data_IF_726390322220
#
_entry.id   IF_726390322220
#
_cell.length_a   1.000
_cell.length_b   1.000
_cell.length_c   1.000
_cell.angle_alpha   90.00
_cell.angle_beta   90.00
_cell.angle_gamma   90.00
#
_symmetry.space_group_name_H-M   'P 1'
#
loop_
_entity.id
_entity.type
_entity.pdbx_description
1 polymer ?
#
# COMPACT_ATOMS: atom_id res chain seq x y z
N UNK A 1 -14.60 28.04 1.10
CA UNK A 1 -13.35 27.12 1.18
C UNK A 1 -13.24 26.63 -0.46
N UNK A 2 -11.92 26.75 -0.66
CA UNK A 2 -11.59 26.06 -2.58
C UNK A 2 -12.09 24.91 -3.00
N UNK A 3 -12.79 24.89 -3.80
CA UNK A 3 -13.87 23.95 -4.22
C UNK A 3 -12.50 22.52 -4.63
N UNK A 4 -11.21 23.08 -5.09
CA UNK A 4 -10.43 22.07 -5.12
C UNK A 4 -9.03 21.99 -4.80
N UNK A 5 -8.74 22.40 -3.39
CA UNK A 5 -7.88 21.74 -2.59
C UNK A 5 -7.03 20.28 -3.29
N UNK A 6 -7.81 19.64 -3.32
CA UNK A 6 -7.39 18.14 -3.48
C UNK A 6 -7.82 17.72 -5.14
N UNK A 7 -7.00 16.30 -5.74
CA UNK A 7 -7.78 15.66 -6.94
C UNK A 7 -9.05 15.12 -6.43
N UNK A 8 -9.70 15.04 -7.51
CA UNK A 8 -11.14 14.32 -7.13
C UNK A 8 -10.98 12.83 -7.37
N UNK A 9 -11.90 12.37 -6.11
CA UNK A 9 -11.71 10.68 -6.32
C UNK A 9 -12.68 10.20 -7.36
N UNK A 10 -12.15 9.22 -8.16
CA UNK A 10 -12.80 8.95 -8.89
C UNK A 10 -13.02 7.48 -8.67
N UNK A 11 -12.72 7.10 -7.89
CA UNK A 11 -12.91 5.48 -7.84
C UNK A 11 -13.91 5.00 -7.52
N UNK A 12 -14.44 4.10 -8.30
CA UNK A 12 -15.84 3.44 -8.38
C UNK A 12 -16.56 2.84 -7.80
N UNK A 13 -17.75 4.04 -7.14
CA UNK A 13 -18.52 3.21 -6.34
C UNK A 13 -19.65 3.71 -7.00
N UNK A 14 -20.76 2.28 -6.20
CA UNK A 14 -22.04 2.15 -6.61
C UNK A 14 -22.98 3.52 -6.60
N UNK A 15 -23.83 4.06 -7.86
CA UNK A 15 -24.56 5.34 -7.58
C UNK A 15 -25.51 5.10 -6.77
N UNK A 16 -26.52 3.68 -6.44
CA UNK A 16 -27.28 3.66 -5.77
C UNK A 16 -26.85 2.87 -4.65
N UNK A 17 -26.80 3.25 -2.95
CA UNK A 17 -26.05 2.38 -2.12
C UNK A 17 -27.34 1.33 -2.08
N UNK A 18 -26.02 0.00 -2.00
CA UNK A 18 -27.10 -1.68 -1.56
C UNK A 18 -27.72 -1.55 -0.06
N UNK A 19 -28.68 -2.01 -0.32
CA UNK A 19 -29.20 -2.10 1.19
C UNK A 19 -28.93 -3.64 1.43
N UNK A 20 -27.74 -3.86 2.26
CA UNK A 20 -27.24 -4.81 2.81
C UNK A 20 -27.20 -4.30 4.84
N UNK A 21 -27.34 -5.23 5.14
CA UNK A 21 -27.45 -5.13 6.58
C UNK A 21 -25.78 -5.10 7.14
N UNK A 22 -24.99 -5.72 6.60
CA UNK A 22 -23.70 -5.34 6.87
C UNK A 22 -23.02 -4.08 6.09
N UNK A 23 -23.25 -3.73 5.35
CA UNK A 23 -22.71 -2.52 4.38
C UNK A 23 -23.59 -1.03 4.89
N UNK A 24 -25.10 -1.38 5.42
CA UNK A 24 -25.20 -0.10 6.56
C UNK A 24 -24.68 -0.42 7.98
N UNK A 25 -23.95 -1.20 8.27
CA UNK A 25 -23.45 -1.60 10.11
C UNK A 25 -21.88 -0.94 9.08
N UNK A 26 -21.52 -1.48 8.51
CA UNK A 26 -20.22 -0.09 7.66
C UNK A 26 -20.06 0.70 7.64
N UNK A 27 -21.23 1.54 6.89
CA UNK A 27 -21.57 3.17 6.88
C UNK A 27 -21.92 3.79 8.24
N UNK A 28 -22.82 3.01 8.99
CA UNK A 28 -22.75 3.40 10.50
C UNK A 28 -21.77 3.19 11.47
N UNK A 29 -20.62 2.64 11.64
CA UNK A 29 -19.35 2.78 12.08
C UNK A 29 -18.67 3.53 11.61
N UNK A 30 -18.53 4.39 9.96
CA UNK A 30 -17.96 5.07 9.50
C UNK A 30 -18.48 6.91 10.36
N UNK A 31 -19.26 6.59 11.08
CA UNK A 31 -20.22 7.58 11.67
C UNK A 31 -19.25 7.61 13.34
N UNK A 32 -19.23 8.92 13.97
CA UNK A 32 -18.91 9.01 15.40
C UNK A 32 -20.35 8.75 16.46
N UNK A 33 -19.50 8.38 17.62
CA UNK A 33 -19.99 8.54 19.08
C UNK A 33 -20.85 6.61 19.21
N UNK A 34 -21.63 6.61 20.09
CA UNK A 34 -21.98 5.66 20.60
C UNK A 34 -22.13 4.71 19.45
N UNK A 35 -23.12 4.78 18.76
CA UNK A 35 -24.02 4.56 17.62
C UNK A 35 -23.55 3.61 16.85
N UNK A 36 -21.86 4.68 16.30
CA UNK A 36 -20.62 4.10 15.09
C UNK A 36 -20.69 2.54 15.96
N UNK A 37 -20.59 2.90 17.37
CA UNK A 37 -19.69 1.80 17.80
C UNK A 37 -20.28 0.56 18.22
N UNK A 38 -20.97 0.65 18.11
CA UNK A 38 -22.43 -0.78 18.47
C UNK A 38 -22.34 -1.61 16.72
N UNK A 39 -22.60 -0.10 16.12
CA UNK A 39 -22.55 -0.78 14.31
C UNK A 39 -20.97 -1.56 14.17
N UNK A 40 -19.74 -0.71 14.43
CA UNK A 40 -18.43 -1.69 14.38
C UNK A 40 -18.58 -3.07 14.93
N UNK A 41 -19.51 -3.18 16.45
CA UNK A 41 -19.38 -4.26 17.11
C UNK A 41 -20.31 -5.81 16.28
N UNK A 42 -21.78 -4.48 15.73
CA UNK A 42 -22.45 -5.76 14.84
C UNK A 42 -21.68 -6.20 13.36
N UNK A 43 -20.79 -5.14 12.37
CA UNK A 43 -20.10 -5.50 11.65
C UNK A 43 -19.40 -6.58 12.18
N UNK A 44 -18.29 -6.52 13.16
CA UNK A 44 -17.44 -7.67 13.64
C UNK A 44 -18.29 -9.05 13.45
N UNK A 45 -18.98 -9.33 14.53
CA UNK A 45 -19.72 -10.34 14.60
C UNK A 45 -20.66 -10.58 13.33
N UNK A 46 -20.99 -10.19 12.64
CA UNK A 46 -21.35 -10.72 11.41
C UNK A 46 -20.22 -11.26 10.29
N UNK A 47 -19.20 -10.85 10.59
CA UNK A 47 -18.27 -10.79 9.55
C UNK A 47 -17.71 -12.01 10.23
N UNK A 48 -17.42 -12.36 11.86
CA UNK A 48 -17.35 -13.91 12.29
C UNK A 48 -18.25 -14.53 11.87
N UNK A 49 -19.55 -14.67 11.66
CA UNK A 49 -20.04 -15.76 11.50
C UNK A 49 -20.00 -16.07 10.07
N UNK A 50 -19.85 -15.09 8.94
CA UNK A 50 -19.55 -15.64 7.95
C UNK A 50 -18.39 -16.29 7.29
N UNK A 51 -17.39 -15.88 8.30
CA UNK A 51 -16.02 -16.69 7.65
C UNK A 51 -16.13 -17.62 8.70
N UNK A 52 -16.92 -18.25 9.93
CA UNK A 52 -17.34 -19.63 10.45
C UNK A 52 -18.04 -20.30 9.45
N UNK A 53 -19.05 -19.77 8.21
CA UNK A 53 -19.69 -20.74 7.95
C UNK A 53 -19.23 -20.67 6.44
N UNK A 54 -17.66 -20.70 6.22
CA UNK A 54 -17.42 -20.52 5.17
C UNK A 54 -17.97 -19.46 3.60
N UNK A 55 -18.56 -18.63 4.42
CA UNK A 55 -19.33 -17.64 3.10
C UNK A 55 -18.21 -16.56 2.77
N UNK A 56 -17.03 -16.79 2.08
CA UNK A 56 -16.09 -15.54 1.65
C UNK A 56 -16.66 -14.80 0.45
N UNK A 57 -17.08 -15.51 -0.54
CA UNK A 57 -17.53 -14.74 -1.24
C UNK A 57 -18.05 -13.45 -0.55
N UNK A 58 -19.11 -13.28 -0.46
CA UNK A 58 -19.81 -12.21 0.44
C UNK A 58 -19.15 -11.41 0.88
N UNK A 59 -18.03 -11.34 1.29
CA UNK A 59 -17.12 -10.39 1.84
C UNK A 59 -16.87 -9.91 0.56
N UNK A 60 -16.42 -10.38 -0.04
CA UNK A 60 -15.81 -9.58 -1.64
C UNK A 60 -16.64 -8.89 -2.29
N UNK A 61 -17.62 -9.46 -2.57
CA UNK A 61 -19.31 -8.52 -2.72
C UNK A 61 -19.45 -7.60 -2.15
N UNK A 62 -19.39 -7.57 -0.74
CA UNK A 62 -19.51 -6.55 0.26
C UNK A 62 -18.60 -5.21 -0.41
N UNK A 63 -17.07 -5.45 -0.19
CA UNK A 63 -16.50 -4.54 -0.52
C UNK A 63 -16.78 -3.97 -1.73
N UNK A 64 -16.67 -4.93 -3.21
CA UNK A 64 -17.04 -4.06 -4.13
C UNK A 64 -18.48 -3.37 -4.11
N UNK A 65 -19.66 -3.52 -3.62
CA UNK A 65 -20.52 -2.99 -3.22
C UNK A 65 -20.37 -1.37 -2.34
N UNK A 66 -19.39 -1.58 -1.18
CA UNK A 66 -19.09 -0.37 -0.66
C UNK A 66 -19.59 1.22 -1.49
N UNK A 67 -20.87 1.59 -0.47
CA UNK A 67 -20.88 3.08 -1.40
C UNK A 67 -19.87 3.86 -1.47
N UNK A 68 -18.63 4.25 -0.40
CA UNK A 68 -17.73 5.27 -0.47
C UNK A 68 -16.40 4.08 0.50
N UNK A 69 -15.64 4.97 -0.03
CA UNK A 69 -13.90 4.42 0.99
C UNK A 69 -14.74 4.25 2.53
N UNK A 70 -14.89 5.16 3.17
CA UNK A 70 -14.95 5.70 4.27
C UNK A 70 -15.67 3.60 4.91
N UNK A 71 -16.68 3.31 4.01
CA UNK A 71 -17.38 2.10 4.42
C UNK A 71 -16.35 1.10 3.85
N UNK A 72 -15.57 1.05 3.05
CA UNK A 72 -14.33 0.08 2.57
C UNK A 72 -13.95 -0.10 4.14
N UNK A 73 -13.29 1.08 4.52
CA UNK A 73 -12.36 1.10 5.39
C UNK A 73 -12.87 0.76 6.62
N UNK A 74 -13.94 0.53 6.94
CA UNK A 74 -14.88 0.13 8.02
C UNK A 74 -14.98 -1.61 8.00
N UNK A 75 -15.29 -2.10 6.66
CA UNK A 75 -15.39 -3.25 6.45
C UNK A 75 -14.06 -4.25 6.27
N UNK A 76 -12.89 -3.38 6.16
CA UNK A 76 -11.69 -3.80 6.09
C UNK A 76 -10.72 -4.41 7.61
N UNK A 77 -11.24 -2.78 8.20
CA UNK A 77 -10.84 -2.81 10.08
C UNK A 77 -11.65 -4.10 10.71
N UNK A 78 -12.76 -3.95 10.37
CA UNK A 78 -13.24 -5.33 10.95
C UNK A 78 -13.09 -6.89 10.54
N UNK A 79 -12.89 -7.25 9.24
CA UNK A 79 -11.83 -8.30 9.28
C UNK A 79 -10.72 -8.89 9.68
N UNK A 80 -9.97 -7.34 9.32
CA UNK A 80 -8.54 -7.52 10.23
C UNK A 80 -8.65 -7.54 12.09
N UNK A 81 -9.87 -7.08 12.44
CA UNK A 81 -10.32 -7.15 13.79
C UNK A 81 -10.66 -8.57 14.31
N UNK A 82 -11.85 -9.41 13.01
CA UNK A 82 -11.87 -10.62 13.45
C UNK A 82 -10.63 -12.08 13.07
N UNK A 83 -9.69 -11.66 12.18
CA UNK A 83 -8.75 -12.17 11.72
C UNK A 83 -7.08 -12.02 13.59
N UNK A 84 -7.60 -11.22 14.03
CA UNK A 84 -7.04 -11.24 15.39
C UNK A 84 -7.09 -12.62 16.18
N UNK A 85 -5.91 -13.25 17.19
CA UNK A 85 -6.69 -14.02 18.08
C UNK A 85 -7.20 -13.04 19.31
N UNK A 86 -7.85 -13.80 19.53
CA UNK A 86 -8.94 -13.83 20.64
C UNK A 86 -8.06 -14.60 21.79
N UNK A 87 -8.47 -15.75 21.60
CA UNK A 87 -7.97 -16.97 23.02
C UNK A 87 -6.94 -17.50 23.26
N UNK A 88 -6.46 -18.12 24.26
CA UNK A 88 -5.11 -18.49 24.02
C UNK A 88 -4.85 -20.15 23.28
N UNK A 89 -5.72 -20.76 22.81
CA UNK A 89 -5.72 -22.16 21.94
C UNK A 89 -5.60 -21.23 20.05
N UNK A 90 -5.83 -19.94 20.20
CA UNK A 90 -5.68 -19.42 18.65
C UNK A 90 -4.35 -18.45 18.76
N UNK A 91 -4.10 -18.69 17.02
CA UNK A 91 -2.80 -18.21 16.95
C UNK A 91 -2.81 -16.83 16.14
N UNK A 92 -1.81 -16.07 16.47
CA UNK A 92 -1.80 -14.69 15.85
C UNK A 92 -1.15 -14.79 14.60
N UNK A 93 -1.68 -14.88 13.48
CA UNK A 93 -0.37 -14.74 11.97
C UNK A 93 0.25 -13.47 11.94
N UNK A 94 1.36 -13.24 11.29
CA UNK A 94 1.52 -11.78 10.93
C UNK A 94 2.73 -11.65 10.11
N UNK A 95 2.57 -10.73 9.18
CA UNK A 95 3.79 -10.51 7.89
C UNK A 95 4.52 -9.08 8.71
N UNK A 96 5.89 -9.38 8.12
CA UNK A 96 6.88 -8.32 8.08
C UNK A 96 7.13 -8.17 7.10
N UNK A 97 6.79 -6.83 6.00
CA UNK A 97 7.43 -6.84 4.72
C UNK A 97 8.32 -5.34 4.52
N UNK A 98 8.75 -6.07 3.25
CA UNK A 98 10.07 -5.56 3.23
C UNK A 98 10.07 -4.61 1.75
N UNK A 99 10.18 -3.57 1.44
CA UNK A 99 10.30 -2.86 0.33
C UNK A 99 11.44 -2.94 -0.22
N UNK A 100 11.68 -3.38 -1.48
CA UNK A 100 12.76 -3.29 -2.05
C UNK A 100 12.88 -2.46 -3.28
N UNK A 101 13.74 -1.67 -3.37
CA UNK A 101 13.96 -0.97 -4.49
C UNK A 101 15.50 -1.68 -4.90
N UNK A 102 15.61 -2.04 -6.11
CA UNK A 102 16.47 -2.60 -7.16
C UNK A 102 17.04 -2.29 -8.05
N UNK A 103 18.47 -1.83 -8.47
CA UNK A 103 18.82 -1.39 -9.79
C UNK A 103 19.95 -2.79 -10.17
N UNK A 104 19.52 -2.91 -11.23
CA UNK A 104 20.59 -4.47 -12.09
C UNK A 104 20.79 -3.66 -13.66
N UNK A 105 22.02 -3.86 -14.00
CA UNK A 105 22.08 -3.91 -15.58
C UNK A 105 21.91 -5.27 -16.33
N UNK A 106 21.31 -6.26 -16.22
CA UNK A 106 20.38 -7.70 -16.74
C UNK A 106 19.67 -7.87 -15.58
N UNK A 107 18.56 -8.60 -16.09
CA UNK A 107 17.66 -9.40 -15.45
C UNK A 107 18.66 -10.32 -14.27
N UNK A 108 17.84 -10.39 -12.73
CA UNK A 108 18.94 -10.87 -11.98
C UNK A 108 17.16 -11.55 -11.14
N UNK A 109 17.98 -12.28 -9.94
CA UNK A 109 16.88 -12.08 -8.96
C UNK A 109 17.59 -12.95 -7.30
N UNK A 110 16.87 -11.79 -6.97
CA UNK A 110 17.14 -12.36 -4.94
C UNK A 110 17.11 -13.25 -4.50
N UNK A 111 18.00 -13.96 -3.22
CA UNK A 111 17.41 -15.06 -2.57
C UNK A 111 15.81 -15.05 -1.81
N UNK A 112 15.08 -15.74 -2.12
CA UNK A 112 13.47 -16.01 -1.05
C UNK A 112 13.54 -16.62 0.22
N UNK A 113 14.84 -17.17 0.86
CA UNK A 113 14.55 -17.56 2.36
C UNK A 113 15.07 -16.68 3.19
N UNK A 114 13.80 -16.50 3.82
CA UNK A 114 13.61 -15.89 4.89
C UNK A 114 14.67 -16.02 6.15
N UNK A 115 15.43 -14.70 6.18
CA UNK A 115 16.76 -14.64 7.63
C UNK A 115 15.98 -15.23 9.14
N UNK A 116 15.57 -15.91 8.92
CA UNK A 116 14.33 -16.18 10.43
C UNK A 116 15.38 -15.59 11.72
N UNK A 117 16.43 -16.96 11.71
CA UNK A 117 17.27 -16.35 12.95
C UNK A 117 18.02 -14.91 13.03
N UNK A 118 18.20 -14.15 11.74
CA UNK A 118 18.96 -13.08 12.08
C UNK A 118 17.89 -11.62 12.22
N UNK A 119 16.51 -12.55 12.00
CA UNK A 119 15.12 -11.24 12.53
C UNK A 119 15.25 -11.82 14.06
N UNK A 120 14.95 -12.62 13.91
CA UNK A 120 14.46 -12.86 15.73
C UNK A 120 15.37 -12.28 16.98
N UNK A 121 17.02 -12.14 16.49
CA UNK A 121 18.28 -12.01 16.88
C UNK A 121 17.80 -10.27 17.28
N UNK A 122 17.69 -9.46 15.54
CA UNK A 122 17.63 -8.31 16.10
C UNK A 122 16.30 -7.92 16.58
N UNK A 123 15.24 -8.54 16.67
CA UNK A 123 14.02 -7.75 16.70
C UNK A 123 14.24 -7.98 18.62
N UNK A 124 14.82 -9.22 18.85
CA UNK A 124 15.16 -9.28 20.45
C UNK A 124 15.40 -8.53 21.46
N UNK A 125 16.46 -7.82 20.68
CA UNK A 125 16.86 -6.27 21.08
C UNK A 125 15.92 -5.10 21.85
N UNK A 126 14.86 -5.04 21.01
CA UNK A 126 13.77 -4.19 21.67
C UNK A 126 12.25 -4.69 22.34
N UNK A 127 12.06 -3.72 23.12
CA UNK A 127 10.96 -4.37 24.00
C UNK A 127 9.58 -4.62 22.94
N UNK A 128 9.27 -3.51 22.42
CA UNK A 128 8.25 -3.34 21.25
C UNK A 128 7.99 -4.25 20.23
N UNK A 129 9.15 -5.28 19.47
CA UNK A 129 9.31 -6.12 19.02
C UNK A 129 9.70 -7.53 19.34
N UNK A 130 10.23 -7.72 20.65
CA UNK A 130 10.14 -8.67 21.72
C UNK A 130 9.72 -9.96 21.12
N UNK A 131 8.08 -9.77 21.26
CA UNK A 131 6.87 -10.94 20.80
C UNK A 131 7.55 -11.86 19.85
N UNK A 132 8.20 -10.91 18.18
CA UNK A 132 8.31 -11.25 16.92
C UNK A 132 9.26 -12.66 17.15
N UNK A 133 10.17 -12.34 18.28
CA UNK A 133 11.45 -13.02 18.34
C UNK A 133 11.34 -14.38 18.84
N UNK A 134 10.10 -14.72 19.37
CA UNK A 134 10.01 -15.95 19.79
C UNK A 134 8.56 -16.61 18.78
N UNK A 135 8.20 -16.20 17.96
CA UNK A 135 7.40 -16.78 17.16
C UNK A 135 7.77 -17.57 16.06
N UNK A 136 7.05 -18.69 15.50
CA UNK A 136 7.24 -19.34 14.45
C UNK A 136 7.53 -18.48 13.03
N UNK A 137 8.34 -18.37 12.39
CA UNK A 137 8.75 -18.12 11.06
C UNK A 137 8.60 -19.41 10.16
N UNK A 138 8.04 -18.96 9.02
CA UNK A 138 8.18 -19.71 7.59
C UNK A 138 9.49 -19.27 7.44
N UNK A 139 9.98 -20.32 6.43
CA UNK A 139 11.08 -20.20 5.79
C UNK A 139 11.88 -19.66 4.47
N UNK A 140 10.84 -19.43 3.94
CA UNK A 140 10.26 -18.71 2.44
C UNK A 140 9.93 -17.33 2.46
N UNK A 141 10.08 -16.51 1.76
CA UNK A 141 9.78 -15.21 1.77
C UNK A 141 8.34 -15.40 0.94
N UNK A 142 7.42 -14.39 0.73
CA UNK A 142 5.99 -14.75 0.11
C UNK A 142 6.08 -13.71 -0.48
N UNK A 143 6.14 -13.45 -1.82
CA UNK A 143 5.41 -12.42 -2.92
C UNK A 143 4.16 -11.46 -2.66
N UNK A 144 4.20 -10.22 -3.32
CA UNK A 144 3.02 -9.41 -2.84
C UNK A 144 1.61 -10.44 -3.80
N UNK A 145 1.91 -11.14 -4.62
CA UNK A 145 0.98 -11.36 -5.71
C UNK A 145 0.51 -13.09 -5.18
N UNK A 146 1.37 -13.55 -4.49
CA UNK A 146 1.17 -15.25 -3.80
C UNK A 146 0.54 -14.81 -2.32
N UNK A 147 0.79 -13.17 -1.48
CA UNK A 147 0.38 -13.31 -0.61
C UNK A 147 -1.69 -12.59 -0.86
N UNK A 148 -1.53 -11.91 -1.64
CA UNK A 148 -3.15 -11.37 -2.25
C UNK A 148 -3.90 -12.63 -2.34
N UNK A 149 -3.06 -13.86 -3.13
CA UNK A 149 -4.72 -15.27 -3.50
C UNK A 149 -4.81 -15.72 -2.11
N UNK A 150 -4.44 -15.53 -0.87
CA UNK A 150 -4.67 -15.51 0.57
C UNK A 150 -5.95 -14.84 0.71
N UNK A 151 -6.97 -15.53 0.92
CA UNK A 151 -8.42 -15.18 1.42
C UNK A 151 -8.53 -14.69 3.17
N UNK A 152 -8.81 -13.90 3.43
CA UNK A 152 -9.90 -13.86 4.46
C UNK A 152 -10.24 -15.26 5.44
N UNK A 153 -10.43 -15.96 4.63
CA UNK A 153 -11.01 -17.19 4.95
C UNK A 153 -10.26 -18.55 5.34
N UNK A 154 -8.94 -18.39 4.70
CA UNK A 154 -7.97 -19.19 4.75
C UNK A 154 -7.18 -18.45 6.39
N UNK A 155 -6.87 -17.47 6.33
CA UNK A 155 -6.54 -17.13 7.33
C UNK A 155 -7.30 -16.99 8.95
N UNK A 156 -8.74 -17.16 8.54
CA UNK A 156 -9.81 -17.20 10.09
C UNK A 156 -9.34 -18.76 9.87
N UNK A 157 -9.25 -19.64 8.80
CA UNK A 157 -9.11 -21.14 9.11
C UNK A 157 -7.52 -21.43 9.91
N UNK A 158 -6.68 -20.85 9.36
CA UNK A 158 -5.30 -21.25 10.00
C UNK A 158 -5.29 -20.42 11.57
N UNK A 159 -5.86 -19.79 11.68
CA UNK A 159 -5.81 -19.10 13.26
C UNK A 159 -6.06 -19.97 14.49
N UNK A 160 -7.26 -20.62 14.37
CA UNK A 160 -7.74 -21.45 14.68
C UNK A 160 -7.20 -22.12 15.83
N UNK A 161 -5.88 -23.08 15.77
CA UNK A 161 -4.83 -23.67 16.68
C UNK A 161 -4.05 -23.69 15.58
N UNK A 162 -2.53 -24.31 16.87
CA UNK A 162 -1.22 -24.25 16.24
C UNK A 162 -1.23 -25.79 15.38
N UNK A 163 -2.01 -26.42 14.93
CA UNK A 163 -2.22 -27.44 13.96
C UNK A 163 -2.53 -27.40 12.43
N UNK A 164 -3.54 -26.20 12.59
CA UNK A 164 -4.43 -25.08 11.89
C UNK A 164 -3.53 -24.37 11.07
N UNK A 165 -2.27 -23.82 11.94
CA UNK A 165 -1.36 -22.81 11.31
C UNK A 165 -0.26 -23.74 10.56
N UNK A 166 -0.09 -24.85 11.35
CA UNK A 166 1.29 -25.68 10.96
C UNK A 166 0.75 -26.43 9.38
N UNK A 167 -0.59 -26.57 9.09
CA UNK A 167 -1.20 -26.97 8.18
C UNK A 167 -1.29 -26.44 7.14
N UNK A 168 -1.38 -25.12 7.38
CA UNK A 168 -2.12 -23.93 6.51
C UNK A 168 -0.46 -23.22 5.81
N UNK A 169 0.99 -23.40 7.12
CA UNK A 169 2.11 -23.14 6.15
C UNK A 169 2.72 -24.02 5.66
N UNK A 170 2.63 -25.14 5.67
CA UNK A 170 2.94 -25.79 4.92
C UNK A 170 2.36 -26.52 3.43
N UNK A 171 1.10 -25.59 3.29
CA UNK A 171 0.50 -25.55 2.30
C UNK A 171 0.92 -23.64 0.94
N UNK A 172 1.77 -23.30 1.70
CA UNK A 172 1.67 -22.19 1.27
C UNK A 172 3.06 -22.16 0.31
N UNK A 173 2.56 -21.23 -0.76
CA UNK A 173 3.69 -21.55 -2.17
C UNK A 173 5.36 -21.20 -1.54
N UNK A 174 5.96 -21.73 -1.98
CA UNK A 174 7.36 -22.21 -1.88
C UNK A 174 8.69 -21.21 -3.00
N UNK A 175 8.70 -19.91 -2.80
CA UNK A 175 9.12 -19.20 -3.50
C UNK A 175 10.41 -19.56 -2.98
N UNK A 176 11.10 -19.65 -4.45
CA UNK A 176 12.81 -19.89 -4.68
C UNK A 176 13.81 -19.02 -4.60
N UNK A 177 13.11 -18.27 -5.61
CA UNK A 177 13.75 -16.59 -5.65
C UNK A 177 13.07 -15.46 -5.94
N UNK A 178 13.25 -14.26 -5.68
CA UNK A 178 12.68 -13.31 -6.45
C UNK A 178 13.14 -11.92 -7.52
N UNK A 179 11.98 -12.23 -8.55
CA UNK A 179 12.63 -11.95 -9.96
C UNK A 179 13.03 -10.46 -9.74
N UNK A 180 14.10 -10.39 -10.23
CA UNK A 180 14.46 -8.41 -10.55
C UNK A 180 14.71 -8.17 -12.03
N UNK A 181 14.05 -7.30 -12.71
CA UNK A 181 13.61 -6.87 -13.54
C UNK A 181 15.12 -5.95 -14.31
N UNK A 182 15.24 -6.05 -15.02
CA UNK A 182 16.66 -4.93 -16.16
C UNK A 182 16.00 -3.40 -15.64
N UNK A 183 17.30 -2.33 -15.00
CA UNK A 183 16.51 -1.23 -14.89
C UNK A 183 16.60 -1.26 -13.19
N UNK A 184 15.54 -0.50 -13.21
CA UNK A 184 15.60 -0.10 -11.41
C UNK A 184 13.89 -0.44 -11.18
N UNK A 185 13.93 -1.07 -10.42
CA UNK A 185 12.17 -1.66 -9.74
C UNK A 185 11.86 -1.44 -8.26
N UNK A 186 10.55 -1.72 -7.88
CA UNK A 186 9.88 -1.37 -6.70
C UNK A 186 9.45 -2.26 -6.56
N UNK A 187 9.52 -3.27 -5.72
CA UNK A 187 8.90 -4.80 -5.41
C UNK A 187 9.16 -5.07 -3.36
N UNK A 188 7.90 -6.11 -3.22
CA UNK A 188 7.85 -6.29 -1.89
C UNK A 188 7.55 -7.74 -1.85
N UNK A 189 8.67 -8.00 -0.53
CA UNK A 189 8.40 -9.41 0.05
C UNK A 189 7.79 -9.17 1.51
N UNK A 190 7.53 -10.23 1.99
CA UNK A 190 6.73 -10.79 3.53
C UNK A 190 7.30 -11.89 3.74
N UNK A 191 8.04 -11.71 5.10
CA UNK A 191 8.28 -12.47 6.08
C UNK A 191 7.22 -12.93 6.77
N UNK A 192 6.26 -14.24 6.85
CA UNK A 192 5.68 -14.94 7.27
C UNK A 192 6.07 -15.37 8.57
N UNK A 193 4.91 -15.55 9.74
CA UNK A 193 5.25 -16.07 10.91
C UNK A 193 3.88 -16.08 11.59
N UNK A 194 3.75 -16.94 12.79
CA UNK A 194 2.85 -16.81 13.85
C UNK A 194 2.91 -17.48 14.87
N UNK A 195 2.52 -16.71 16.49
CA UNK A 195 2.35 -17.19 17.32
C UNK A 195 1.80 -17.00 18.41
N UNK A 196 1.53 -16.73 19.59
CA UNK A 196 0.86 -16.47 20.49
C UNK A 196 -0.03 -14.89 20.43
N UNK A 197 -1.11 -14.86 21.73
CA UNK A 197 -1.91 -13.87 22.07
C UNK A 197 -1.09 -12.38 21.96
N UNK A 198 0.55 -12.77 22.75
CA UNK A 198 1.33 -11.94 23.17
C UNK A 198 1.87 -10.77 21.76
N UNK A 199 1.46 -11.34 20.77
CA UNK A 199 2.04 -10.48 19.36
C UNK A 199 0.73 -9.66 18.65
N UNK A 200 -0.69 -10.03 19.55
CA UNK A 200 -1.56 -8.69 19.35
C UNK A 200 -1.31 -7.49 19.59
N UNK A 201 -0.74 -7.22 20.84
CA UNK A 201 -0.72 -5.54 21.02
C UNK A 201 1.07 -5.28 20.71
N UNK A 202 1.46 -5.82 19.75
CA UNK A 202 2.88 -5.21 19.00
C UNK A 202 2.86 -5.05 17.33
N UNK A 203 1.51 -5.83 17.24
CA UNK A 203 0.93 -5.23 15.53
C UNK A 203 0.96 -4.05 15.03
N UNK A 204 0.78 -3.83 13.73
CA UNK A 204 1.00 -2.07 13.27
C UNK A 204 2.03 -0.81 13.98
N UNK A 205 2.69 -1.80 15.08
CA UNK A 205 3.40 -0.57 16.04
C UNK A 205 4.87 -0.17 14.99
N UNK A 206 4.96 1.30 15.04
CA UNK A 206 6.06 1.31 14.32
C UNK A 206 7.42 1.05 15.11
N UNK A 207 7.93 0.62 13.73
CA UNK A 207 9.55 0.22 14.35
C UNK A 207 10.41 0.59 15.03
N UNK A 208 10.42 2.28 15.15
CA UNK A 208 11.24 3.08 16.20
C UNK A 208 12.63 2.67 15.71
N UNK A 209 13.22 2.49 16.84
CA UNK A 209 14.85 2.26 17.17
C UNK A 209 15.48 0.72 16.62
N UNK A 210 13.90 0.12 15.87
CA UNK A 210 14.33 -1.22 15.16
C UNK A 210 14.15 -1.07 14.09
N UNK A 211 14.41 0.29 13.50
CA UNK A 211 14.20 -0.38 11.61
C UNK A 211 15.19 -0.26 11.11
N UNK A 212 16.44 0.44 11.33
CA UNK A 212 18.16 0.28 10.83
C UNK A 212 18.60 -0.88 10.83
N UNK A 213 18.29 -1.52 12.32
CA UNK A 213 19.21 -2.50 12.51
C UNK A 213 18.47 -3.72 11.31
N UNK A 214 17.22 -3.96 11.10
CA UNK A 214 16.42 -4.54 10.54
C UNK A 214 17.01 -4.55 9.07
N UNK A 215 16.98 -3.29 8.27
CA UNK A 215 17.33 -2.49 7.07
C UNK A 215 18.99 -3.73 7.01
N UNK A 216 19.94 -3.69 7.92
CA UNK A 216 20.90 -4.33 7.46
C UNK A 216 21.00 -5.66 7.38
N UNK A 217 20.38 -6.34 8.35
CA UNK A 217 19.13 -7.87 8.06
C UNK A 217 19.20 -7.98 7.14
N UNK A 218 18.27 -7.13 6.34
CA UNK A 218 17.55 -7.35 5.13
C UNK A 218 18.41 -7.00 3.73
N UNK A 219 19.57 -6.49 3.91
CA UNK A 219 20.69 -6.16 2.99
C UNK A 219 21.46 -7.01 2.54
N UNK A 220 21.83 -7.97 4.21
CA UNK A 220 23.06 -8.86 4.34
C UNK A 220 22.33 -10.24 3.51
N UNK A 221 21.13 -10.14 4.00
CA UNK A 221 20.25 -11.49 3.55
C UNK A 221 19.62 -11.75 1.95
N UNK A 222 20.08 -10.46 1.43
CA UNK A 222 19.12 -10.40 0.00
C UNK A 222 20.58 -9.92 -1.14
N UNK A 223 21.57 -10.14 -0.42
CA UNK A 223 22.46 -9.44 -0.93
C UNK A 223 23.29 -10.48 -2.29
N UNK A 224 23.21 -10.05 -3.17
CA UNK A 224 23.29 -10.64 -4.53
C UNK A 224 24.32 -9.64 -5.70
N UNK A 225 24.93 -10.31 -6.26
CA UNK A 225 25.97 -9.85 -7.08
C UNK A 225 25.40 -8.68 -8.48
N UNK A 226 26.24 -7.93 -8.77
CA UNK A 226 25.55 -6.72 -9.28
C UNK A 226 24.12 -6.15 -9.78
N UNK A 227 23.53 -6.49 -8.48
CA UNK A 227 22.48 -5.43 -7.80
C UNK A 227 22.79 -4.68 -7.00
N UNK A 228 22.16 -3.49 -7.31
CA UNK A 228 22.22 -1.94 -6.08
C UNK A 228 20.59 -2.16 -5.19
N UNK A 229 21.24 -2.73 -3.82
CA UNK A 229 19.73 -2.76 -3.32
C UNK A 229 19.57 -1.92 -2.20
N UNK A 230 18.17 -1.39 -1.97
CA UNK A 230 17.70 -0.58 -0.56
C UNK A 230 16.39 -1.55 -0.28
N UNK A 231 16.67 -1.83 1.10
CA UNK A 231 15.49 -2.90 1.29
C UNK A 231 14.84 -1.79 2.90
N UNK A 232 13.39 -1.67 2.80
CA UNK A 232 12.89 -0.58 3.48
C UNK A 232 11.93 -1.96 4.50
N UNK A 233 12.52 -2.16 6.02
CA UNK A 233 11.10 -3.14 6.42
C UNK A 233 10.32 -2.11 6.81
N UNK A 234 9.04 -2.72 7.05
CA UNK A 234 7.89 -1.99 7.48
C UNK A 234 7.58 -2.47 9.03
N UNK A 235 6.93 -2.53 9.75
CA UNK A 235 6.42 -2.74 11.40
C UNK A 235 5.29 -4.25 10.87
N UNK A 236 5.35 -5.45 11.59
CA UNK A 236 4.93 -6.33 11.24
C UNK A 236 2.94 -6.33 11.71
N UNK A 237 2.56 -6.70 10.64
CA UNK A 237 1.04 -6.76 11.15
C UNK A 237 0.25 -7.83 10.56
N UNK A 238 -1.03 -7.77 10.72
CA UNK A 238 -1.60 -8.77 10.02
C UNK A 238 -1.60 -9.03 8.76
N UNK A 239 -1.72 -9.95 7.95
CA UNK A 239 -0.88 -10.34 6.78
C UNK A 239 -1.90 -9.26 6.02
N UNK A 240 -3.45 -8.92 5.85
CA UNK A 240 -4.02 -8.50 5.15
C UNK A 240 -3.49 -6.95 5.04
N UNK A 241 -3.56 -6.50 6.46
CA UNK A 241 -2.99 -5.14 6.81
C UNK A 241 -1.70 -4.67 6.17
N UNK A 242 -0.99 -6.00 6.45
CA UNK A 242 0.29 -5.68 6.04
C UNK A 242 0.79 -5.53 4.60
N UNK A 243 -0.46 -6.15 3.56
CA UNK A 243 -0.47 -6.10 2.27
C UNK A 243 -0.78 -4.82 1.71
N UNK A 244 -1.83 -4.24 2.65
CA UNK A 244 -2.15 -2.62 2.01
C UNK A 244 -1.30 -1.78 2.47
N UNK A 245 -0.37 -1.66 3.91
CA UNK A 245 0.22 -0.39 4.03
C UNK A 245 1.84 -0.63 2.53
N UNK A 246 1.89 -1.94 2.81
CA UNK A 246 3.89 -2.41 2.21
C UNK A 246 2.95 -2.03 0.96
N UNK A 247 1.72 -2.31 0.29
CA UNK A 247 1.51 -1.75 -1.06
C UNK A 247 1.50 -0.43 -1.51
N UNK A 248 1.02 0.15 -0.92
CA UNK A 248 0.98 2.00 -0.37
C UNK A 248 2.46 2.31 -0.78
N UNK A 249 3.44 2.13 0.54
CA UNK A 249 4.45 2.36 0.50
C UNK A 249 5.60 2.15 -0.56
N UNK A 250 5.23 0.62 -1.30
CA UNK A 250 5.42 0.40 -2.52
C UNK A 250 5.46 1.18 -3.74
N UNK A 251 4.17 1.98 -4.06
CA UNK A 251 4.23 2.93 -4.78
C UNK A 251 4.65 3.96 -4.68
N UNK A 252 4.33 4.23 -3.16
CA UNK A 252 5.09 5.56 -2.87
C UNK A 252 6.58 5.54 -2.97
N UNK A 253 7.51 5.23 -2.96
CA UNK A 253 8.82 4.41 -3.56
C UNK A 253 8.69 4.46 -5.14
N UNK A 254 7.91 3.73 -5.77
CA UNK A 254 8.26 3.71 -7.20
C UNK A 254 7.67 5.05 -7.79
N UNK A 255 7.03 6.16 -7.07
CA UNK A 255 6.72 7.68 -7.61
C UNK A 255 7.77 8.14 -7.57
N UNK A 256 8.90 7.71 -5.97
CA UNK A 256 9.64 8.41 -5.88
C UNK A 256 10.94 8.77 -6.78
N UNK A 257 11.52 6.84 -7.03
CA UNK A 257 12.08 6.57 -7.58
C UNK A 257 11.97 7.19 -9.86
N UNK A 258 10.77 7.18 -10.00
CA UNK A 258 9.93 7.20 -11.28
C UNK A 258 10.11 8.44 -11.49
N UNK A 259 10.11 9.56 -10.68
CA UNK A 259 9.94 10.81 -9.98
C UNK A 259 11.28 11.95 -10.29
N UNK A 260 12.35 11.03 -9.84
CA UNK A 260 14.07 11.31 -9.87
C UNK A 260 14.19 11.19 -11.50
N UNK A 261 14.04 9.77 -11.89
CA UNK A 261 14.39 9.75 -13.06
C UNK A 261 14.05 10.33 -14.21
N UNK A 262 12.78 10.83 -14.34
CA UNK A 262 11.82 11.38 -15.15
C UNK A 262 12.53 12.82 -15.08
N UNK A 263 12.67 13.65 -13.73
CA UNK A 263 13.15 15.21 -13.78
C UNK A 263 14.98 14.75 -13.84
N UNK A 264 15.44 14.20 -13.98
CA UNK A 264 16.99 14.14 -14.47
C UNK A 264 16.35 13.84 -16.30
N UNK A 265 15.52 13.36 -16.49
CA UNK A 265 16.13 13.24 -18.25
C UNK A 265 15.80 14.44 -18.99
N UNK A 266 14.41 15.10 -18.34
CA UNK A 266 14.12 16.40 -19.11
C UNK A 266 14.89 17.65 -18.64
N UNK A 267 15.36 17.57 -17.82
CA UNK A 267 16.84 18.35 -17.25
C UNK A 267 18.13 17.95 -18.39
N UNK A 268 18.31 17.54 -18.69
CA UNK A 268 19.46 17.04 -19.35
C UNK A 268 18.95 17.65 -20.87
N UNK A 269 17.82 17.97 -21.11
CA UNK A 269 17.94 18.80 -22.61
C UNK A 269 16.68 20.44 -22.74
N UNK A 270 15.99 20.85 -21.36
CA UNK A 270 15.18 21.18 -21.06
C UNK A 270 15.97 21.86 -19.70
N UNK A 271 16.11 23.50 -19.35
CA UNK A 271 16.44 23.68 -18.26
C UNK A 271 15.03 23.63 -16.84
N UNK A 272 13.93 23.56 -17.25
CA UNK A 272 13.04 23.51 -16.67
C UNK A 272 11.60 22.55 -16.88
N UNK A 273 11.40 21.53 -15.71
CA UNK A 273 10.76 20.78 -15.93
C UNK A 273 8.98 21.09 -15.42
N UNK A 274 8.11 21.02 -16.49
CA UNK A 274 6.78 20.83 -16.13
C UNK A 274 5.86 19.71 -15.51
N UNK A 275 5.32 19.91 -14.16
CA UNK A 275 4.02 18.54 -13.82
C UNK A 275 2.98 18.50 -13.77
N UNK A 276 2.36 17.27 -14.58
CA UNK A 276 0.97 17.99 -14.44
C UNK A 276 0.21 16.76 -13.52
N UNK A 277 -0.75 17.15 -12.64
CA UNK A 277 -1.26 16.50 -11.98
C UNK A 277 -2.64 15.97 -12.04
N UNK A 278 -3.29 14.93 -12.15
CA UNK A 278 -4.68 14.49 -12.60
C UNK A 278 -5.48 13.40 -11.71
N UNK A 279 -6.84 13.73 -11.21
CA UNK A 279 -7.47 12.10 -11.41
C UNK A 279 -7.71 11.30 -13.04
N UNK A 280 -7.56 10.35 -12.85
CA UNK A 280 -8.53 9.74 -13.78
C UNK A 280 -9.70 9.11 -13.99
N UNK A 281 -10.46 9.15 -14.53
CA UNK A 281 -11.73 8.09 -14.28
C UNK A 281 -11.22 6.63 -13.80
N UNK A 282 -12.07 5.76 -13.21
CA UNK A 282 -11.54 4.43 -12.67
C UNK A 282 -10.31 4.22 -11.64
N UNK A 283 -10.23 5.59 -11.45
CA UNK A 283 -9.55 5.28 -9.69
C UNK A 283 -8.22 5.46 -9.64
N UNK A 284 -7.83 6.32 -10.35
CA UNK A 284 -5.88 6.49 -10.76
C UNK A 284 -5.61 7.90 -10.63
N UNK A 285 -4.82 7.99 -9.71
CA UNK A 285 -3.93 9.42 -10.02
C UNK A 285 -2.79 9.37 -10.84
N UNK A 286 -3.02 10.31 -12.00
CA UNK A 286 -2.13 10.36 -12.94
C UNK A 286 -0.71 11.50 -12.77
N UNK A 287 0.73 11.38 -12.76
CA UNK A 287 1.72 12.27 -12.79
C UNK A 287 2.19 12.74 -13.59
N UNK A 288 2.24 13.71 -14.75
CA UNK A 288 3.04 13.51 -15.68
C UNK A 288 4.23 14.81 -16.15
N UNK A 289 5.40 13.93 -16.25
CA UNK A 289 6.56 15.11 -16.11
C UNK A 289 6.87 15.23 -17.99
N UNK A 290 7.21 16.59 -18.54
CA UNK A 290 7.19 17.23 -18.92
C UNK A 290 8.14 17.92 -19.40
N UNK A 291 8.47 18.98 -20.49
CA UNK A 291 9.42 19.69 -20.90
C UNK A 291 8.48 21.38 -20.40
N UNK A 292 8.74 22.55 -19.95
CA UNK A 292 7.51 23.55 -20.08
C UNK A 292 7.28 24.26 -21.42
N UNK A 293 8.00 24.05 -22.27
CA UNK A 293 8.13 24.59 -23.63
C UNK A 293 7.83 22.97 -24.21
N UNK A 294 7.11 23.43 -25.46
CA UNK A 294 7.07 22.41 -26.35
C UNK A 294 7.27 22.51 -27.44
N UNK A 295 8.84 23.28 -27.50
CA UNK A 295 9.66 23.51 -28.55
C UNK A 295 10.76 22.20 -28.30
N UNK A 296 10.85 21.46 -26.88
CA UNK A 296 11.82 20.69 -26.31
C UNK A 296 10.85 18.99 -27.08
N UNK A 297 10.96 18.39 -27.73
CA UNK A 297 11.08 17.08 -28.29
C UNK A 297 11.32 16.14 -26.95
N UNK A 298 10.83 16.26 -25.90
CA UNK A 298 10.75 15.28 -24.83
C UNK A 298 9.58 14.19 -24.19
N UNK A 299 9.52 13.07 -24.59
CA UNK A 299 8.44 12.36 -24.22
C UNK A 299 7.59 12.47 -22.85
N UNK A 300 6.79 12.20 -22.80
CA UNK A 300 5.81 12.82 -22.03
C UNK A 300 6.63 11.17 -21.16
N UNK A 301 6.72 11.68 -19.85
CA UNK A 301 6.18 10.38 -18.91
C UNK A 301 5.60 10.41 -17.59
N UNK A 302 4.51 9.61 -17.68
CA UNK A 302 3.22 9.58 -16.93
C UNK A 302 3.34 7.93 -15.94
N UNK A 303 3.82 8.57 -14.57
CA UNK A 303 3.40 7.29 -13.64
C UNK A 303 1.92 7.35 -12.99
N UNK A 304 1.23 5.68 -12.94
CA UNK A 304 0.01 5.98 -12.62
C UNK A 304 -0.33 5.41 -11.64
N UNK A 305 -0.80 6.05 -10.63
CA UNK A 305 -1.28 5.50 -9.15
C UNK A 305 -2.90 4.74 -9.02
N UNK A 306 -2.37 3.86 -8.89
CA UNK A 306 -3.89 3.24 -8.84
C UNK A 306 -4.02 3.43 -7.10
N UNK A 307 -5.64 3.62 -6.94
CA UNK A 307 -6.18 3.83 -5.86
C UNK A 307 -6.98 2.86 -4.80
N UNK A 308 -6.07 2.25 -4.05
CA UNK A 308 -6.71 1.94 -2.72
C UNK A 308 -7.98 2.62 -1.98
N UNK A 309 -8.98 1.84 -1.80
CA UNK A 309 -10.32 2.02 -1.57
C UNK A 309 -9.86 2.61 0.40
N UNK A 310 -8.37 2.32 0.50
CA UNK A 310 -7.97 2.54 1.63
C UNK A 310 -6.79 3.52 1.51
N UNK A 311 -6.54 4.24 0.30
CA UNK A 311 -5.75 5.78 -0.06
C UNK A 311 -6.58 6.63 0.52
N UNK A 312 -5.82 7.63 0.92
CA UNK A 312 -6.35 8.95 1.06
C UNK A 312 -5.70 10.09 0.18
N UNK A 313 -6.66 10.50 -0.96
CA UNK A 313 -6.03 11.32 -2.18
C UNK A 313 -5.08 12.74 -1.55
N UNK A 314 -5.91 13.10 -0.36
CA UNK A 314 -4.83 13.83 0.21
C UNK A 314 -3.74 13.85 0.60
N UNK A 315 -3.18 12.79 0.80
CA UNK A 315 -1.56 12.26 1.52
C UNK A 315 -1.15 12.06 0.33
N UNK A 316 -1.31 11.30 -0.55
CA UNK A 316 -0.67 10.83 -1.63
C UNK A 316 -0.60 11.97 -2.88
N UNK A 317 -1.15 12.98 -2.71
CA UNK A 317 -1.10 14.31 -3.30
C UNK A 317 0.10 15.19 -2.69
N UNK A 318 -0.17 15.66 -1.37
CA UNK A 318 0.97 16.18 -0.37
C UNK A 318 2.15 15.80 -0.46
N UNK A 319 2.44 14.30 -0.22
CA UNK A 319 3.87 13.83 -0.32
C UNK A 319 4.09 13.98 -1.70
N UNK A 320 3.53 14.12 -2.62
CA UNK A 320 4.41 13.95 -4.08
C UNK A 320 4.32 15.60 -4.39
N UNK A 321 3.43 16.39 -3.79
CA UNK A 321 3.97 17.55 -3.83
C UNK A 321 5.17 18.32 -3.07
N UNK A 322 5.63 17.80 -1.98
CA UNK A 322 6.76 17.52 -1.04
C UNK A 322 8.08 17.17 -2.32
N UNK A 323 8.03 16.33 -2.72
CA UNK A 323 9.28 15.34 -3.24
C UNK A 323 9.31 16.48 -4.57
N UNK A 324 8.21 17.00 -5.12
CA UNK A 324 8.64 18.16 -6.21
C UNK A 324 8.87 19.35 -5.60
N UNK A 325 8.73 19.80 -4.49
CA UNK A 325 9.50 20.83 -3.87
C UNK A 325 10.94 20.16 -3.28
N UNK A 326 11.14 19.28 -2.83
CA UNK A 326 12.57 18.75 -3.06
C UNK A 326 13.17 19.13 -3.87
N UNK A 327 13.17 18.45 -5.13
CA UNK A 327 13.13 18.80 -6.40
C UNK A 327 13.41 19.83 -6.91
N UNK A 328 12.83 20.75 -6.58
CA UNK A 328 12.87 22.08 -7.25
C UNK A 328 12.67 22.19 -8.09
N UNK A 329 11.05 21.73 -8.25
CA UNK A 329 10.04 21.92 -9.44
C UNK A 329 9.09 22.46 -9.29
N UNK A 330 8.89 23.68 -9.87
CA UNK A 330 8.10 24.60 -9.81
C UNK A 330 6.98 25.01 -10.47
N UNK A 331 6.87 24.27 -11.70
CA UNK A 331 6.04 24.09 -12.30
C UNK A 331 4.94 23.35 -12.83
N UNK A 332 3.82 23.48 -11.38
CA UNK A 332 2.93 22.35 -11.23
C UNK A 332 1.83 23.02 -11.59
N UNK A 333 1.02 21.96 -12.19
CA UNK A 333 -0.26 22.19 -13.02
C UNK A 333 -1.12 20.95 -11.96
N UNK A 334 -2.04 21.11 -11.03
CA UNK A 334 -3.22 19.93 -10.82
C UNK A 334 -4.55 20.56 -11.82
N UNK A 335 -5.27 19.61 -12.22
CA UNK A 335 -5.89 19.78 -12.78
C UNK A 335 -7.49 19.25 -11.77
N UNK A 336 -8.26 20.33 -12.14
CA UNK A 336 -9.76 20.53 -11.09
C UNK A 336 -10.43 19.13 -11.91
N UNK A 337 -10.51 18.83 -13.10
CA UNK A 337 -11.74 17.85 -13.41
C UNK A 337 -10.85 16.69 -13.79
N UNK A 338 -11.49 15.74 -13.71
CA UNK A 338 -10.47 14.02 -14.00
C UNK A 338 -10.66 14.28 -15.40
N UNK A 339 -9.52 13.61 -15.94
CA UNK A 339 -9.31 13.36 -17.41
C UNK A 339 -10.09 11.76 -17.25
N UNK A 340 -10.43 11.49 -18.63
CA UNK A 340 -11.30 10.43 -19.17
C UNK A 340 -10.44 8.97 -18.80
N UNK A 341 -10.74 7.93 -18.86
CA UNK A 341 -10.45 6.53 -18.38
C UNK A 341 -9.24 5.74 -19.49
N UNK A 342 -9.50 6.39 -20.93
CA UNK A 342 -8.80 6.25 -21.85
C UNK A 342 -7.94 7.23 -22.27
N UNK A 343 -8.04 8.69 -21.93
CA UNK A 343 -7.28 9.58 -22.29
C UNK A 343 -6.19 10.02 -21.84
N UNK A 344 -5.07 10.28 -23.27
CA UNK A 344 -3.66 10.52 -22.38
C UNK A 344 -3.70 11.46 -21.59
N UNK A 345 -2.74 12.09 -20.43
CA UNK A 345 -2.53 13.19 -19.75
C UNK A 345 -1.95 13.94 -20.43
N UNK A 346 -2.53 15.66 -20.61
CA UNK A 346 -2.08 16.82 -21.59
C UNK A 346 -0.62 16.77 -20.74
N UNK A 347 0.03 17.34 -21.80
CA UNK A 347 1.53 17.80 -21.41
C UNK A 347 0.96 18.97 -20.70
N UNK A 348 2.15 19.39 -19.99
CA UNK A 348 2.65 20.78 -19.18
C UNK A 348 1.82 22.15 -19.98
N UNK A 349 2.70 22.19 -21.23
CA UNK A 349 1.72 23.40 -21.73
C UNK A 349 0.41 23.38 -22.99
N UNK A 350 0.06 22.48 -22.35
CA UNK A 350 -1.52 21.91 -23.31
C UNK A 350 -2.39 22.31 -21.65
N UNK A 351 -2.14 21.84 -20.33
CA UNK A 351 -2.57 21.65 -19.34
C UNK A 351 -3.08 23.04 -18.57
N UNK A 352 -1.64 24.15 -19.12
CA UNK A 352 -2.17 25.49 -18.61
C UNK A 352 -3.60 25.87 -19.60
N UNK A 353 -4.38 25.17 -20.16
CA UNK A 353 -5.30 25.60 -20.80
C UNK A 353 -6.52 24.70 -20.32
N UNK A 354 -6.14 24.45 -19.52
CA UNK A 354 -7.28 24.01 -18.85
C UNK A 354 -7.49 24.14 -17.58
N UNK A 355 -9.19 23.50 -17.01
CA UNK A 355 -9.29 24.49 -15.09
C UNK A 355 -7.88 23.44 -14.31
N UNK A 356 -7.45 23.93 -13.58
CA UNK A 356 -5.95 23.87 -12.68
C UNK A 356 -5.79 24.57 -12.03
N UNK A 357 -5.09 25.05 -10.82
CA UNK A 357 -3.97 26.10 -10.39
C UNK A 357 -2.60 25.21 -10.33
N UNK A 358 -1.68 25.87 -9.66
CA UNK A 358 -0.39 25.74 -9.15
C UNK A 358 -0.44 25.45 -7.58
N UNK A 359 -0.49 23.71 -6.84
CA UNK A 359 -0.58 23.64 -5.40
C UNK A 359 0.42 24.73 -4.78
N UNK A 360 1.29 24.93 -5.68
CA UNK A 360 2.38 25.83 -4.26
C UNK A 360 1.87 27.33 -4.18
N UNK A 361 1.49 28.00 -5.51
CA UNK A 361 0.67 29.26 -4.81
C UNK A 361 -0.67 29.56 -4.98
N UNK A 362 -1.17 28.48 -5.17
CA UNK A 362 -3.48 28.64 -5.08
C UNK A 362 -3.49 28.87 -6.62
N UNK A 363 -4.86 28.71 -6.32
CA UNK A 363 -5.84 29.48 -7.62
C UNK A 363 -5.11 30.84 -8.14
N UNK A 364 -4.07 31.27 -7.74
CA UNK A 364 -4.43 32.50 -8.39
C UNK A 364 -5.53 33.39 -8.58
N UNK A 365 -6.05 33.55 -7.66
CA UNK A 365 -7.39 34.68 -7.47
C UNK A 365 -7.17 35.71 -8.01
N UNK A 366 -7.57 35.96 -9.41
CA UNK A 366 -7.53 37.64 -9.96
C UNK A 366 -8.61 38.09 -8.32
N UNK A 367 -7.84 39.28 -7.75
CA UNK A 367 -8.17 40.75 -7.31
C UNK A 367 -9.13 40.83 -7.87
#
# INVERSE_FOLDING_TARGET
MSRYRYLPDTRPYPAEPVRRDLLMHAVQAAGGGAQAKIAAEALRAQIYGMLSQDFYLNLSVALSMAPNEDACRQIMAAVNDVLHAKTDDEVQWFALPVVMVAGCKKAAALPAAAPAPELCACLANYPHTRPFSRAVWLPRLITAGQMSEINAGQWFKAKQNTEAAAGFAASLPQTEQLPLVEGQSVSVAYALGYGGLELVPALGKNLQDAALPLMQVWLEALKTPGVTLFANPLPPDNPAAALIEAGHMRLRMALDVFAGNAIRAIRMQSPRVGVVMAAQEGGRLMFGFNATESQFDVQPQVFSWPLSPTDKIETVQQNFIDLLVECQVENIRLLHDPVGENEELPSYPQALRLPGHNPLYGDGGES
#
